data_IF_072738853699
#
_entry.id   IF_072738853699
#
_cell.length_a   1.000
_cell.length_b   1.000
_cell.length_c   1.000
_cell.angle_alpha   90.00
_cell.angle_beta   90.00
_cell.angle_gamma   90.00
#
_symmetry.space_group_name_H-M   'P 1'
#
loop_
_entity.id
_entity.type
_entity.pdbx_description
1 polymer ?
#
# COMPACT_ATOMS: atom_id res chain seq x y z
N UNK A 1 -8.27 -9.96 -9.08
CA UNK A 1 -9.12 -8.61 -8.85
C UNK A 1 -8.33 -7.64 -8.53
N UNK A 2 -8.11 -6.43 -8.63
CA UNK A 2 -7.52 -5.52 -7.88
C UNK A 2 -6.55 -4.62 -9.01
N UNK A 3 -5.97 -5.39 -10.09
CA UNK A 3 -5.19 -4.84 -10.99
C UNK A 3 -6.28 -4.29 -12.48
N UNK A 4 -5.71 -3.32 -12.58
CA UNK A 4 -5.78 -2.58 -13.99
C UNK A 4 -5.56 -3.37 -15.19
N UNK A 5 -6.41 -3.96 -16.10
CA UNK A 5 -5.77 -4.94 -17.02
C UNK A 5 -6.46 -3.85 -18.21
N UNK A 6 -5.71 -3.33 -19.41
CA UNK A 6 -6.18 -3.26 -20.72
C UNK A 6 -6.56 -4.43 -21.63
N UNK A 7 -7.34 -3.97 -21.69
CA UNK A 7 -8.44 -5.43 -22.78
C UNK A 7 -9.07 -4.42 -24.26
N UNK A 8 -7.70 -4.24 -25.64
CA UNK A 8 -8.22 -4.12 -26.79
C UNK A 8 -9.82 -4.47 -27.22
N UNK A 9 -10.18 -3.61 -27.70
CA UNK A 9 -11.61 -3.91 -28.25
C UNK A 9 -11.83 -2.36 -29.50
N UNK A 10 -12.32 -3.01 -30.50
CA UNK A 10 -12.75 -2.57 -31.56
C UNK A 10 -13.82 -1.46 -31.54
N UNK A 11 -14.70 -1.52 -30.29
CA UNK A 11 -15.66 -0.49 -30.12
C UNK A 11 -15.79 -0.33 -28.39
N UNK A 12 -14.45 -0.26 -28.16
CA UNK A 12 -14.27 0.08 -26.49
C UNK A 12 -14.39 1.25 -26.31
N UNK A 13 -13.82 2.08 -25.20
CA UNK A 13 -14.04 3.52 -24.89
C UNK A 13 -12.38 3.73 -25.16
N UNK A 14 -12.25 4.79 -24.90
CA UNK A 14 -11.18 5.49 -25.56
C UNK A 14 -10.14 5.70 -23.92
N UNK A 15 -8.95 4.93 -24.46
CA UNK A 15 -7.74 4.91 -22.85
C UNK A 15 -7.18 5.96 -22.77
N UNK A 16 -7.13 7.05 -21.64
CA UNK A 16 -6.09 7.71 -21.75
C UNK A 16 -4.87 7.44 -21.01
N UNK A 17 -3.90 7.96 -21.38
CA UNK A 17 -2.25 7.16 -20.87
C UNK A 17 -1.07 8.23 -21.75
N UNK A 18 -0.02 7.61 -21.45
CA UNK A 18 1.08 8.43 -21.69
C UNK A 18 2.00 7.38 -22.59
N UNK A 19 2.70 8.15 -22.97
CA UNK A 19 3.51 7.42 -24.40
C UNK A 19 4.96 7.31 -23.80
N UNK A 20 6.16 6.15 -23.34
CA UNK A 20 6.99 6.60 -22.96
C UNK A 20 8.10 6.10 -24.12
N UNK A 21 8.70 7.57 -24.55
CA UNK A 21 9.77 7.05 -25.24
C UNK A 21 11.19 6.68 -24.48
N UNK A 22 11.98 6.00 -25.11
CA UNK A 22 13.01 5.18 -24.42
C UNK A 22 14.35 6.09 -24.96
N UNK A 23 15.21 6.92 -24.27
CA UNK A 23 16.57 7.04 -24.66
C UNK A 23 17.20 5.88 -25.50
N UNK A 24 17.94 6.89 -26.35
CA UNK A 24 18.39 5.76 -27.80
C UNK A 24 19.56 4.69 -26.72
N UNK A 25 19.86 3.86 -27.23
CA UNK A 25 20.16 2.49 -26.53
C UNK A 25 20.03 2.08 -25.42
N UNK A 26 18.68 2.09 -25.00
CA UNK A 26 18.20 2.34 -23.36
C UNK A 26 17.25 1.11 -23.69
N UNK A 27 16.54 0.60 -24.53
CA UNK A 27 15.08 0.34 -25.30
C UNK A 27 15.41 -1.46 -24.34
N UNK A 28 16.45 -2.19 -24.60
CA UNK A 28 16.14 -3.63 -23.88
C UNK A 28 15.80 -3.44 -22.33
N UNK A 29 17.18 -2.76 -21.47
CA UNK A 29 16.75 -2.26 -20.29
C UNK A 29 15.36 -2.51 -19.86
N UNK A 30 14.97 -0.92 -20.59
CA UNK A 30 13.35 -0.73 -20.13
C UNK A 30 12.53 -1.40 -20.42
N UNK A 31 12.27 -2.41 -21.31
CA UNK A 31 11.32 -3.59 -21.88
C UNK A 31 11.66 -4.83 -20.60
N UNK A 32 13.26 -5.09 -20.49
CA UNK A 32 13.32 -5.84 -19.43
C UNK A 32 13.03 -5.31 -17.85
N UNK A 33 13.35 -4.17 -17.46
CA UNK A 33 12.40 -3.90 -16.59
C UNK A 33 10.83 -4.09 -16.55
N UNK A 34 10.41 -3.38 -17.66
CA UNK A 34 9.10 -3.46 -17.52
C UNK A 34 8.18 -5.08 -17.32
N UNK A 35 9.33 -5.75 -18.13
CA UNK A 35 8.78 -7.26 -17.92
C UNK A 35 9.32 -7.94 -16.52
N UNK A 36 10.05 -7.53 -15.74
CA UNK A 36 10.57 -7.90 -14.30
C UNK A 36 9.17 -7.09 -13.50
N UNK A 37 8.80 -6.35 -13.65
CA UNK A 37 7.56 -5.50 -12.78
C UNK A 37 6.39 -6.24 -13.18
N UNK A 38 6.12 -6.37 -14.07
CA UNK A 38 4.65 -7.01 -14.80
C UNK A 38 4.58 -8.41 -15.51
N UNK A 39 4.40 -8.87 -14.68
CA UNK A 39 4.56 -10.44 -14.92
C UNK A 39 3.39 -10.87 -16.22
N UNK A 40 4.52 -11.74 -16.82
CA UNK A 40 3.72 -12.34 -18.33
C UNK A 40 2.87 -13.00 -18.32
N UNK A 41 2.61 -13.78 -16.90
CA UNK A 41 1.31 -14.53 -16.33
C UNK A 41 -0.03 -13.59 -16.62
N UNK A 42 -0.12 -11.91 -16.60
CA UNK A 42 -0.76 -11.13 -16.41
C UNK A 42 -1.12 -10.93 -17.40
N UNK A 43 -0.02 -9.94 -18.35
CA UNK A 43 0.18 -9.18 -19.27
C UNK A 43 0.43 -9.63 -20.53
N UNK A 44 0.24 -9.17 -21.79
CA UNK A 44 1.08 -9.79 -22.85
C UNK A 44 1.32 -8.33 -23.95
N UNK A 45 2.47 -8.32 -24.30
CA UNK A 45 3.14 -7.31 -25.26
C UNK A 45 1.90 -7.26 -26.39
N UNK A 46 1.94 -6.32 -26.42
CA UNK A 46 0.50 -5.71 -28.05
C UNK A 46 1.07 -4.86 -28.76
N UNK A 47 0.85 -4.40 -30.03
CA UNK A 47 0.54 -3.29 -30.53
C UNK A 47 -0.72 -2.53 -30.34
N UNK A 48 -0.77 -1.61 -30.50
CA UNK A 48 -2.08 -0.64 -30.37
C UNK A 48 -1.81 0.70 -31.25
N UNK A 49 -2.57 1.26 -32.23
CA UNK A 49 -2.50 2.65 -32.42
C UNK A 49 -2.84 3.59 -31.38
N UNK A 50 -2.06 4.29 -31.32
CA UNK A 50 -1.90 5.77 -29.67
C UNK A 50 -2.05 6.66 -31.04
N UNK A 51 -2.97 8.13 -29.82
CA UNK A 51 -2.90 8.81 -30.46
C UNK A 51 -2.02 9.66 -30.09
N UNK A 52 -1.03 10.95 -29.98
CA UNK A 52 0.15 11.66 -29.78
C UNK A 52 -0.34 12.84 -30.45
N UNK A 53 -0.93 14.16 -29.44
CA UNK A 53 -0.91 15.60 -30.06
C UNK A 53 -1.59 15.48 -31.64
N UNK A 54 -2.20 14.81 -31.72
CA UNK A 54 -3.37 14.61 -32.87
C UNK A 54 -3.00 13.49 -33.99
N UNK A 55 -1.37 13.51 -33.70
CA UNK A 55 -0.87 12.61 -34.65
C UNK A 55 -0.68 10.82 -34.12
N UNK A 56 -1.32 9.65 -35.33
CA UNK A 56 -1.57 8.53 -35.14
C UNK A 56 0.30 7.69 -34.57
N UNK A 57 0.12 6.85 -34.14
CA UNK A 57 1.81 6.55 -33.62
C UNK A 57 1.43 4.75 -33.35
N UNK A 58 2.04 4.23 -33.75
CA UNK A 58 1.94 2.71 -33.44
C UNK A 58 2.99 2.46 -32.10
N UNK A 59 2.37 2.01 -30.79
CA UNK A 59 3.18 2.01 -29.55
C UNK A 59 2.86 0.32 -28.83
N UNK A 60 4.37 -0.16 -28.55
CA UNK A 60 3.89 -1.29 -27.91
C UNK A 60 2.95 -1.03 -26.64
N UNK A 61 1.85 -1.88 -25.96
CA UNK A 61 1.31 -1.65 -24.58
C UNK A 61 0.86 -3.37 -24.01
N UNK A 62 0.80 -3.51 -23.02
CA UNK A 62 1.00 -4.26 -22.13
C UNK A 62 -1.18 -4.16 -22.14
N UNK A 63 -1.75 -5.95 -22.99
CA UNK A 63 -2.92 -6.17 -22.72
C UNK A 63 -3.39 -7.40 -21.68
N UNK A 64 -4.50 -7.38 -21.15
CA UNK A 64 -4.70 -8.38 -20.25
C UNK A 64 -4.56 -9.60 -20.87
N UNK A 65 -3.79 -10.51 -20.26
CA UNK A 65 -3.79 -11.76 -20.70
C UNK A 65 -4.83 -12.98 -20.35
N UNK A 66 -5.52 -12.55 -19.57
CA UNK A 66 -6.65 -13.56 -18.99
C UNK A 66 -7.96 -12.70 -18.19
N UNK A 67 -8.51 -11.22 -19.25
CA UNK A 67 -9.02 -10.57 -18.64
C UNK A 67 -10.96 -11.00 -18.20
N UNK A 68 -11.02 -12.49 -18.86
CA UNK A 68 -12.36 -13.49 -18.49
C UNK A 68 -12.14 -14.53 -17.18
N UNK A 69 -10.70 -14.02 -16.30
CA UNK A 69 -10.82 -14.57 -14.88
C UNK A 69 -10.84 -13.72 -13.67
N UNK A 70 -11.57 -13.83 -12.84
CA UNK A 70 -11.56 -12.92 -11.66
C UNK A 70 -12.87 -12.03 -12.33
N UNK A 71 -13.65 -11.67 -11.16
CA UNK A 71 -14.46 -10.64 -11.30
C UNK A 71 -14.43 -9.32 -11.75
N UNK A 72 -13.98 -9.32 -12.95
CA UNK A 72 -13.58 -7.66 -13.77
C UNK A 72 -14.77 -7.57 -14.50
N UNK A 73 -15.37 -6.73 -13.73
CA UNK A 73 -16.58 -5.92 -14.31
C UNK A 73 -15.70 -4.48 -14.85
N UNK A 74 -16.01 -4.24 -16.13
CA UNK A 74 -15.93 -2.83 -16.72
C UNK A 74 -15.98 -1.85 -15.45
N UNK A 75 -14.37 -1.09 -15.20
CA UNK A 75 -14.64 0.17 -14.23
C UNK A 75 -15.36 0.82 -14.00
N UNK A 76 -16.01 0.69 -12.92
CA UNK A 76 -17.16 1.93 -13.00
C UNK A 76 -17.24 3.25 -14.25
N UNK A 77 -17.68 3.76 -14.77
CA UNK A 77 -17.34 4.46 -15.63
C UNK A 77 -17.41 6.07 -15.16
N UNK A 78 -15.61 5.84 -14.91
CA UNK A 78 -14.58 7.29 -14.11
C UNK A 78 -14.42 7.45 -15.52
N UNK A 79 -14.23 8.96 -16.25
CA UNK A 79 -13.95 9.41 -17.21
C UNK A 79 -12.21 9.23 -17.12
N UNK A 80 -11.81 9.01 -15.93
CA UNK A 80 -9.91 8.85 -15.60
C UNK A 80 -10.03 8.21 -14.14
N UNK A 81 -9.04 7.59 -14.06
CA UNK A 81 -8.31 6.89 -13.07
C UNK A 81 -6.91 7.11 -12.25
N UNK A 82 -6.81 7.46 -11.40
CA UNK A 82 -5.35 8.50 -11.02
C UNK A 82 -5.40 7.34 -9.36
N UNK A 83 -3.97 7.05 -9.43
CA UNK A 83 -3.68 6.33 -8.01
C UNK A 83 -3.94 7.28 -6.75
N UNK A 84 -3.82 8.69 -7.26
CA UNK A 84 -4.29 10.04 -6.22
C UNK A 84 -5.62 10.05 -6.06
N UNK A 85 -6.33 9.56 -6.96
CA UNK A 85 -8.02 9.12 -6.01
C UNK A 85 -8.39 7.34 -5.67
N UNK A 86 -6.91 6.86 -5.47
CA UNK A 86 -7.17 5.44 -5.27
C UNK A 86 -8.56 5.49 -3.53
N UNK A 87 -9.42 4.83 -3.90
CA UNK A 87 -9.98 5.06 -2.06
C UNK A 87 -9.06 4.37 -1.24
N UNK A 88 -8.56 3.50 -1.08
CA UNK A 88 -7.14 3.04 -0.08
C UNK A 88 -6.32 4.16 0.22
N UNK A 89 -5.81 5.16 -0.63
CA UNK A 89 -4.82 6.26 -0.81
C UNK A 89 -5.49 7.10 -0.10
N UNK A 90 -7.10 7.25 -0.04
CA UNK A 90 -7.82 8.92 0.44
C UNK A 90 -8.93 8.57 1.46
N UNK A 91 -10.45 7.58 1.05
CA UNK A 91 -11.27 7.40 2.11
C UNK A 91 -10.50 6.59 3.14
N UNK A 92 -9.98 5.07 2.85
CA UNK A 92 -9.51 4.97 3.75
C UNK A 92 -8.80 5.41 4.99
N UNK A 93 -7.54 6.14 4.35
CA UNK A 93 -7.10 6.59 5.61
C UNK A 93 -7.86 8.50 6.64
N UNK A 94 -8.82 8.61 5.60
CA UNK A 94 -9.92 9.87 6.25
C UNK A 94 -10.68 8.61 7.11
N UNK A 95 -10.85 7.71 7.12
CA UNK A 95 -11.65 6.56 7.97
C UNK A 95 -11.16 6.25 9.54
N UNK A 96 -9.66 5.73 9.17
CA UNK A 96 -8.67 5.37 10.16
C UNK A 96 -8.83 6.69 10.96
N UNK A 97 -8.40 8.03 10.42
CA UNK A 97 -7.91 9.10 10.94
C UNK A 97 -9.41 9.48 12.48
N UNK A 98 -10.52 9.12 11.11
CA UNK A 98 -11.82 9.45 12.26
C UNK A 98 -11.81 8.43 13.49
N UNK A 99 -11.51 7.35 13.30
CA UNK A 99 -11.31 6.37 14.16
C UNK A 99 -10.28 6.59 15.48
N UNK A 100 -9.34 7.20 14.97
CA UNK A 100 -7.96 7.66 15.91
C UNK A 100 -8.86 8.75 16.95
N UNK A 101 -9.52 9.72 16.02
CA UNK A 101 -10.23 10.80 16.92
C UNK A 101 -11.04 10.47 18.09
N UNK A 102 -11.83 9.36 17.61
CA UNK A 102 -13.14 9.70 18.44
C UNK A 102 -12.76 8.57 19.04
N UNK A 103 -11.42 8.08 19.34
CA UNK A 103 -11.07 7.17 20.69
C UNK A 103 -10.42 8.15 21.12
N UNK A 104 -9.95 9.34 21.04
CA UNK A 104 -9.04 10.45 21.93
C UNK A 104 -9.78 11.02 22.32
N UNK A 105 -10.74 11.58 21.38
CA UNK A 105 -11.78 12.76 21.95
C UNK A 105 -12.67 11.63 23.03
N UNK A 106 -12.60 10.35 23.47
CA UNK A 106 -13.14 8.89 24.34
C UNK A 106 -12.73 9.73 25.38
N UNK A 107 -11.45 9.22 25.71
CA UNK A 107 -9.84 9.13 26.11
C UNK A 107 -9.86 10.45 27.13
N UNK A 108 -10.26 11.51 26.37
CA UNK A 108 -10.43 12.94 27.35
C UNK A 108 -11.83 13.16 28.17
N UNK A 109 -13.09 12.01 27.51
CA UNK A 109 -13.84 12.42 28.75
C UNK A 109 -14.40 11.63 29.66
N UNK A 110 -13.38 11.41 30.29
CA UNK A 110 -14.03 10.89 31.95
C UNK A 110 -13.18 9.46 31.72
N UNK A 111 -13.95 8.90 33.29
CA UNK A 111 -13.20 7.65 33.52
C UNK A 111 -13.49 6.73 32.59
N UNK A 112 -12.84 5.34 32.74
CA UNK A 112 -13.23 4.17 31.60
C UNK A 112 -13.38 3.53 32.38
N UNK A 113 -14.68 2.62 31.88
CA UNK A 113 -14.96 1.10 31.62
C UNK A 113 -13.67 0.34 31.28
N UNK A 114 -12.57 -0.13 32.16
CA UNK A 114 -11.74 -0.61 32.10
C UNK A 114 -12.12 -2.29 30.92
N UNK A 115 -13.37 -2.88 31.40
CA UNK A 115 -13.92 -3.84 30.45
C UNK A 115 -14.74 -3.27 29.35
N UNK A 116 -14.28 -2.06 28.64
CA UNK A 116 -15.20 -2.12 27.39
C UNK A 116 -13.37 -1.68 26.33
N UNK A 117 -13.84 -2.81 25.92
CA UNK A 117 -12.76 -3.67 24.71
C UNK A 117 -12.99 -2.95 23.56
N UNK A 118 -14.47 -2.07 23.19
CA UNK A 118 -14.86 -1.64 22.01
C UNK A 118 -13.24 -1.01 20.95
N UNK A 119 -13.12 0.12 21.87
CA UNK A 119 -12.13 1.26 21.15
C UNK A 119 -11.45 0.50 21.04
N UNK A 120 -10.63 -0.59 21.33
CA UNK A 120 -9.49 -1.51 21.40
C UNK A 120 -9.69 -2.47 20.19
N UNK A 121 -10.50 -2.90 20.11
CA UNK A 121 -11.06 -3.67 18.56
C UNK A 121 -11.37 -2.68 17.44
N UNK A 122 -11.66 -1.62 17.54
CA UNK A 122 -11.80 -0.38 16.57
C UNK A 122 -10.32 0.19 15.92
N UNK A 123 -9.37 0.17 17.39
CA UNK A 123 -8.37 0.15 16.97
C UNK A 123 -7.42 -0.57 15.94
N UNK A 124 -7.82 -1.81 16.31
CA UNK A 124 -7.17 -3.45 15.53
C UNK A 124 -7.83 -3.25 14.02
N UNK A 125 -9.05 -3.03 13.83
CA UNK A 125 -9.89 -3.21 12.47
C UNK A 125 -8.99 -1.43 11.93
N UNK A 126 -9.00 -0.81 12.48
CA UNK A 126 -7.88 0.80 11.71
C UNK A 126 -6.87 0.11 11.39
N UNK A 127 -6.04 -0.54 12.23
CA UNK A 127 -4.66 -1.12 11.98
C UNK A 127 -4.74 -2.10 11.01
N UNK A 128 -5.67 -2.99 10.42
CA UNK A 128 -5.28 -3.77 9.47
C UNK A 128 -5.84 -3.10 8.68
N UNK A 129 -6.55 -1.91 8.24
CA UNK A 129 -7.39 -1.52 7.33
C UNK A 129 -6.37 -0.58 6.24
N UNK A 130 -4.93 0.05 7.38
CA UNK A 130 -3.93 0.86 7.30
C UNK A 130 -2.78 -0.06 6.36
N UNK A 131 -2.59 -1.59 6.87
CA UNK A 131 -1.85 -2.47 6.40
C UNK A 131 -2.73 -2.58 4.79
N UNK A 132 -3.83 -3.06 4.69
CA UNK A 132 -4.35 -3.26 3.44
C UNK A 132 -4.14 -1.52 2.58
N UNK A 133 -3.97 -0.77 2.87
CA UNK A 133 -3.44 0.46 1.99
C UNK A 133 -2.14 0.06 1.62
N UNK A 134 -1.03 -0.19 2.62
CA UNK A 134 0.53 -0.23 2.76
C UNK A 134 0.38 -1.47 1.74
N UNK A 135 0.17 -2.24 1.90
CA UNK A 135 -0.07 -3.71 0.69
C UNK A 135 -0.84 -3.31 -0.77
N UNK A 136 -1.74 -2.43 -0.72
CA UNK A 136 -2.09 -2.18 -1.71
C UNK A 136 -1.27 -1.33 -2.73
N UNK A 137 -0.39 -0.19 -1.98
CA UNK A 137 0.84 0.96 -2.76
C UNK A 137 1.75 -0.16 -2.73
N UNK A 138 2.41 -0.95 -2.25
CA UNK A 138 2.93 -1.72 -2.48
C UNK A 138 3.30 -2.77 -3.83
N UNK A 139 1.89 -3.22 -3.69
CA UNK A 139 1.28 -4.00 -4.86
C UNK A 139 1.32 -3.18 -6.10
N UNK A 140 1.14 -1.88 -6.03
CA UNK A 140 0.73 -1.11 -7.58
C UNK A 140 2.40 -0.77 -7.71
N UNK A 141 3.00 -0.33 -6.70
CA UNK A 141 4.42 0.09 -6.83
C UNK A 141 5.79 -0.85 -6.98
N UNK A 142 5.83 -1.72 -6.42
CA UNK A 142 6.51 -3.03 -6.95
C UNK A 142 5.98 -4.03 -7.75
N UNK A 143 7.12 -5.09 -8.08
CA UNK A 143 6.92 -6.14 -8.95
C UNK A 143 5.92 -7.08 -8.41
N UNK A 144 4.78 -7.41 -8.89
CA UNK A 144 3.84 -8.18 -8.60
C UNK A 144 4.04 -9.78 -8.71
N UNK A 145 5.21 -10.29 -7.95
CA UNK A 145 5.80 -11.56 -7.53
C UNK A 145 4.41 -12.18 -6.91
N UNK A 146 4.14 -13.13 -7.31
CA UNK A 146 2.65 -14.00 -6.55
C UNK A 146 3.46 -14.23 -5.30
N UNK A 147 4.44 -15.06 -4.24
CA UNK A 147 5.07 -15.86 -3.85
C UNK A 147 5.22 -15.23 -2.52
N UNK A 148 5.82 -13.77 -2.57
CA UNK A 148 6.49 -13.03 -1.14
C UNK A 148 5.83 -11.93 -1.27
N UNK A 149 4.33 -11.48 -0.32
CA UNK A 149 3.80 -10.63 0.16
C UNK A 149 4.16 -9.73 1.06
N UNK A 150 5.20 -10.30 2.08
CA UNK A 150 6.31 -9.80 3.05
C UNK A 150 7.49 -9.31 2.38
N UNK A 151 7.53 -9.76 1.52
CA UNK A 151 9.04 -9.21 0.76
C UNK A 151 8.38 -8.01 -0.10
N UNK A 152 7.37 -7.41 -0.59
CA UNK A 152 7.19 -6.88 -1.16
C UNK A 152 7.13 -5.40 -0.13
N UNK A 153 6.18 -5.68 0.98
CA UNK A 153 6.17 -4.37 1.86
C UNK A 153 7.35 -3.91 2.28
N UNK A 154 8.51 -4.82 2.20
CA UNK A 154 9.88 -4.73 2.70
C UNK A 154 10.23 -3.57 1.77
N UNK A 155 10.06 -3.63 0.90
CA UNK A 155 10.54 -3.00 -0.18
C UNK A 155 10.81 -1.26 0.05
N UNK A 156 9.24 -1.20 0.62
CA UNK A 156 9.06 0.26 1.43
C UNK A 156 10.11 0.79 2.09
N UNK A 157 10.70 -0.17 2.49
CA UNK A 157 12.23 0.91 4.27
C UNK A 157 13.46 1.02 3.21
N UNK A 158 13.45 0.49 1.74
CA UNK A 158 14.33 1.28 0.67
C UNK A 158 14.05 2.28 0.50
N UNK A 159 12.73 3.11 0.48
CA UNK A 159 12.56 4.26 -0.13
C UNK A 159 12.98 5.48 0.71
N UNK A 160 13.59 6.52 -0.11
CA UNK A 160 13.86 7.64 0.91
C UNK A 160 12.70 8.71 1.04
N UNK A 161 11.32 8.49 0.74
CA UNK A 161 10.22 8.62 1.68
C UNK A 161 9.99 8.40 2.48
N UNK A 162 10.32 6.89 3.20
CA UNK A 162 9.75 6.29 3.99
C UNK A 162 11.25 6.18 4.92
N UNK A 163 11.77 6.49 4.98
CA UNK A 163 12.85 6.64 5.43
C UNK A 163 12.65 7.76 6.42
N UNK A 164 13.02 8.82 5.55
CA UNK A 164 13.10 10.61 6.12
C UNK A 164 11.66 10.69 6.59
N UNK A 165 10.34 9.97 6.21
CA UNK A 165 8.80 10.38 7.45
C UNK A 165 9.25 9.60 8.58
N UNK A 166 9.81 8.03 8.43
CA UNK A 166 10.44 7.14 9.57
C UNK A 166 11.20 8.16 10.41
N UNK A 167 12.33 8.71 10.24
CA UNK A 167 12.60 9.34 11.11
C UNK A 167 12.25 10.77 11.65
N UNK A 168 11.42 11.22 11.03
CA UNK A 168 10.72 12.47 11.30
C UNK A 168 9.63 12.10 12.54
N UNK A 169 9.02 10.87 12.11
CA UNK A 169 7.37 10.45 13.24
C UNK A 169 7.95 9.36 14.07
N UNK A 170 9.10 8.75 14.46
CA UNK A 170 9.55 7.60 15.06
C UNK A 170 10.08 7.91 16.35
N UNK A 171 9.82 8.76 17.58
CA UNK A 171 10.67 9.42 18.98
C UNK A 171 10.77 8.34 19.65
N UNK A 172 10.52 7.08 19.55
CA UNK A 172 10.96 5.70 20.81
C UNK A 172 11.43 5.45 19.83
N UNK A 173 11.98 4.03 20.71
CA UNK A 173 12.49 2.62 20.35
C UNK A 173 11.33 1.59 21.16
N UNK A 174 11.15 0.57 21.12
CA UNK A 174 10.81 -0.55 21.44
C UNK A 174 10.76 -1.90 20.79
N UNK A 175 10.82 -2.89 21.36
CA UNK A 175 10.57 -4.66 20.75
C UNK A 175 9.44 -5.19 20.90
N UNK A 176 9.05 -5.76 20.11
CA UNK A 176 8.45 -7.33 20.42
C UNK A 176 8.99 -8.75 19.82
N UNK A 177 8.09 -9.65 20.34
CA UNK A 177 8.08 -11.19 20.05
C UNK A 177 7.51 -11.25 18.93
N UNK A 178 7.12 -12.69 18.24
CA UNK A 178 7.24 -13.18 17.84
C UNK A 178 5.82 -13.82 18.07
N UNK A 179 4.70 -13.97 18.17
CA UNK A 179 3.28 -14.88 18.83
C UNK A 179 3.58 -16.00 18.83
N UNK A 180 3.89 -16.52 17.65
CA UNK A 180 3.67 -18.23 17.13
C UNK A 180 5.39 -18.65 17.63
N UNK A 181 6.51 -17.75 18.43
CA UNK A 181 8.01 -18.28 18.47
C UNK A 181 8.14 -17.29 19.82
N UNK A 182 8.74 -17.91 20.71
CA UNK A 182 8.57 -16.53 21.87
C UNK A 182 9.99 -16.60 22.19
N UNK A 183 10.71 -17.35 21.74
CA UNK A 183 12.08 -17.63 21.66
C UNK A 183 13.04 -17.37 20.19
N UNK A 184 12.26 -16.69 19.55
CA UNK A 184 12.91 -16.31 18.33
C UNK A 184 13.41 -14.61 18.53
N UNK A 185 13.65 -14.42 17.72
CA UNK A 185 14.66 -12.44 17.83
C UNK A 185 13.52 -11.78 18.00
N UNK A 186 13.83 -10.64 19.18
CA UNK A 186 12.86 -9.32 18.82
C UNK A 186 13.43 -8.84 17.61
N UNK A 187 12.13 -8.31 17.15
CA UNK A 187 11.66 -7.01 16.06
C UNK A 187 11.69 -5.61 17.27
N UNK A 188 12.67 -4.77 16.63
CA UNK A 188 13.06 -3.54 17.01
C UNK A 188 12.97 -2.35 16.59
N UNK A 189 11.74 -1.60 16.91
CA UNK A 189 11.67 -0.43 16.03
C UNK A 189 12.74 0.92 16.81
N UNK A 190 13.48 1.21 15.14
CA UNK A 190 14.37 2.07 15.26
C UNK A 190 14.51 2.88 14.19
N UNK A 191 14.32 4.87 14.55
CA UNK A 191 13.79 5.66 13.37
C UNK A 191 14.76 5.34 13.05
N UNK A 192 16.50 5.16 12.67
CA UNK A 192 17.50 4.96 12.11
C UNK A 192 17.76 3.80 11.26
N UNK A 193 16.67 2.33 11.64
CA UNK A 193 16.50 1.66 11.14
C UNK A 193 15.37 0.98 10.05
N UNK A 194 15.11 1.50 9.16
CA UNK A 194 13.74 1.34 8.45
C UNK A 194 13.28 0.22 8.20
N UNK A 195 14.37 -0.57 7.64
CA UNK A 195 13.92 -2.08 6.91
C UNK A 195 13.20 -2.76 9.10
N UNK A 196 14.02 -2.87 10.35
CA UNK A 196 13.87 -3.83 11.40
C UNK A 196 12.50 -2.58 11.49
N UNK A 197 12.33 -1.28 11.10
CA UNK A 197 11.23 -0.83 12.32
C UNK A 197 9.69 -0.85 11.25
N UNK A 198 10.09 -1.64 9.81
CA UNK A 198 9.04 -1.52 9.13
C UNK A 198 8.73 -3.69 9.56
N UNK A 199 9.45 -4.14 9.88
CA UNK A 199 9.14 -5.89 10.15
C UNK A 199 8.53 -5.44 11.49
N UNK A 200 9.05 -4.90 12.66
CA UNK A 200 8.16 -4.09 13.73
C UNK A 200 6.88 -3.94 13.75
N UNK A 201 6.63 -2.87 12.83
CA UNK A 201 4.96 -3.12 12.26
C UNK A 201 4.11 -4.21 12.20
N UNK A 202 5.15 -4.86 10.79
CA UNK A 202 4.37 -6.04 10.26
C UNK A 202 4.15 -7.17 11.32
N UNK A 203 4.87 -6.97 12.09
CA UNK A 203 5.01 -8.19 13.65
C UNK A 203 4.12 -7.68 14.85
N UNK A 204 3.49 -6.55 14.79
CA UNK A 204 2.56 -5.83 15.43
C UNK A 204 1.20 -6.43 14.70
N UNK A 205 1.18 -6.77 13.39
CA UNK A 205 -0.07 -6.70 12.65
C UNK A 205 -0.08 -7.96 12.54
N UNK A 206 0.83 -9.10 12.22
CA UNK A 206 1.01 -10.61 12.88
C UNK A 206 0.26 -10.86 14.01
N UNK A 207 0.98 -10.25 14.98
CA UNK A 207 0.15 -10.47 17.02
C UNK A 207 -1.30 -10.21 16.89
N UNK A 208 -1.64 -9.33 16.16
CA UNK A 208 -2.87 -8.64 16.47
C UNK A 208 -3.71 -9.88 16.59
N UNK A 209 -4.27 -10.72 16.14
CA UNK A 209 -5.13 -12.25 16.17
C UNK A 209 -4.81 -12.71 17.46
N UNK A 210 -3.61 -12.34 18.25
CA UNK A 210 -3.34 -12.85 19.28
C UNK A 210 -2.96 -12.30 20.47
N UNK A 211 -3.50 -11.44 20.34
CA UNK A 211 -3.49 -9.49 21.35
C UNK A 211 -5.08 -9.64 21.91
N UNK A 212 -5.01 -9.54 23.55
CA UNK A 212 -5.89 -9.58 23.97
C UNK A 212 -6.52 -10.22 25.62
N UNK A 213 -5.01 -11.10 25.79
CA UNK A 213 -4.88 -11.52 27.24
C UNK A 213 -3.84 -10.62 27.80
N UNK A 214 -3.45 -9.75 27.30
CA UNK A 214 -2.82 -8.23 28.35
C UNK A 214 -3.17 -6.91 27.85
N UNK A 215 -4.74 -6.96 27.54
CA UNK A 215 -5.45 -6.00 26.58
C UNK A 215 -4.76 -4.73 26.91
N UNK A 216 -4.77 -3.73 28.26
CA UNK A 216 -3.96 -2.66 28.19
C UNK A 216 -2.70 -2.38 27.47
N UNK A 217 -1.63 -3.50 27.31
CA UNK A 217 -0.21 -3.06 26.96
C UNK A 217 -0.46 -3.40 25.67
N UNK A 218 -1.47 -4.44 24.85
CA UNK A 218 -1.52 -4.16 23.65
C UNK A 218 -2.53 -3.19 23.12
N UNK A 219 -3.40 -2.77 23.83
CA UNK A 219 -4.10 -1.43 23.10
C UNK A 219 -3.15 -0.31 22.91
N UNK A 220 -2.10 -0.28 24.14
CA UNK A 220 -0.99 0.97 23.74
C UNK A 220 0.42 0.34 22.42
N UNK A 221 0.53 -0.58 22.15
CA UNK A 221 1.17 -1.19 21.42
C UNK A 221 0.84 -0.77 20.04
N UNK A 222 -0.92 -1.44 20.30
CA UNK A 222 -1.44 -0.52 18.66
C UNK A 222 -1.81 0.86 18.55
N UNK A 223 -2.04 1.76 19.32
CA UNK A 223 -2.77 2.54 19.67
C UNK A 223 -1.45 3.50 18.70
N UNK A 224 -0.30 3.15 19.67
CA UNK A 224 0.69 3.75 18.88
C UNK A 224 1.39 3.35 17.69
N UNK A 225 1.41 2.26 17.38
CA UNK A 225 1.72 2.26 15.62
C UNK A 225 0.94 2.47 15.08
N UNK A 226 -0.28 2.76 15.32
CA UNK A 226 -1.49 3.15 14.26
C UNK A 226 -1.23 4.15 13.84
N UNK A 227 -0.51 5.54 14.93
CA UNK A 227 -0.47 6.74 14.50
C UNK A 227 0.49 6.78 13.65
N UNK A 228 1.89 6.52 14.28
CA UNK A 228 3.35 6.07 13.79
C UNK A 228 3.12 5.76 12.20
N UNK A 229 2.19 4.91 11.90
CA UNK A 229 2.31 4.01 10.32
C UNK A 229 1.48 5.09 9.62
N UNK A 230 0.38 5.42 10.00
CA UNK A 230 -0.70 6.34 9.46
C UNK A 230 0.52 7.49 8.88
N UNK A 231 0.81 8.41 9.75
CA UNK A 231 1.61 9.56 9.22
C UNK A 231 2.46 9.29 8.50
N UNK A 232 3.44 8.14 8.60
CA UNK A 232 4.63 7.96 7.75
C UNK A 232 3.94 7.13 6.52
N UNK A 233 2.64 7.04 6.46
CA UNK A 233 2.30 5.98 5.13
C UNK A 233 1.83 7.19 4.07
N UNK A 234 0.87 8.19 4.95
CA UNK A 234 0.59 9.43 4.11
C UNK A 234 1.67 10.66 3.90
N UNK A 235 2.65 10.51 4.60
CA UNK A 235 3.87 11.15 3.73
C UNK A 235 4.89 10.56 3.11
N UNK A 236 4.93 9.37 3.00
CA UNK A 236 5.19 8.78 1.77
C UNK A 236 4.15 8.80 0.23
N UNK A 237 3.19 8.58 0.54
CA UNK A 237 1.92 8.78 -0.64
C UNK A 237 2.14 10.56 -0.90
N UNK A 238 2.18 11.48 -0.34
CA UNK A 238 2.78 13.01 -0.43
C UNK A 238 3.18 12.77 -1.77
N UNK A 239 4.83 11.95 -1.17
CA UNK A 239 6.25 12.28 -2.01
C UNK A 239 5.98 11.22 -3.37
N UNK A 240 4.93 10.52 -3.70
CA UNK A 240 5.14 9.07 -4.23
C UNK A 240 4.18 9.46 -5.47
N UNK A 241 3.18 9.75 -5.20
CA UNK A 241 1.72 9.60 -5.79
C UNK A 241 1.59 11.44 -6.78
N UNK A 242 0.96 11.10 -8.02
CA UNK A 242 0.80 12.28 -8.42
C UNK A 242 -0.12 13.14 -8.23
N UNK A 243 0.54 14.52 -7.91
CA UNK A 243 -0.69 15.51 -7.23
C UNK A 243 -1.87 15.74 -8.07
N UNK A 244 -3.11 15.32 -6.85
CA UNK A 244 -4.19 15.82 -8.27
C UNK A 244 -4.46 16.55 -8.70
N UNK A 245 -5.14 16.65 -9.93
CA UNK A 245 -5.03 18.00 -10.89
C UNK A 245 -6.06 18.78 -10.58
#
# INVERSE_FOLDING_TARGET
DGLLLLQLADDGPTVHGSLLRFLPGQAQRAYDAIADLEPAKMYKWTVAEVTVEGSRESANVLEGAKVHRGGGREMEPREEWSSATDPMFSAALTEIERVIKEIDERELSGPRNPEDLGPFFREQMAYLLLWSSIERYASLRYRLSPDRVTDKVLQLAAERAFQDALAAVVTREDRIWPAHNPSGDAVTLNASNARGSLKYYYQVRSNVVHRGKAAIRDKEIIGKSLRELLDIHKRVLENTLPRPG
#
